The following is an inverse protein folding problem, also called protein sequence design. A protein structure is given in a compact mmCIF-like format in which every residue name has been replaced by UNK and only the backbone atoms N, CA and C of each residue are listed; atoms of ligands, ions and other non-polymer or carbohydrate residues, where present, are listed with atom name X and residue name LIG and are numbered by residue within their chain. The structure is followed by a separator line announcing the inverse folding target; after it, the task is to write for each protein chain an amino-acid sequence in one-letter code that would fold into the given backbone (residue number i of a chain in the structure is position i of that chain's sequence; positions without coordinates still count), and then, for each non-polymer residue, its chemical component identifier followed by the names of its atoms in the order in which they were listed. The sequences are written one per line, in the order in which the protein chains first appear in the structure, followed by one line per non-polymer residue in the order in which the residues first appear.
data_IF_937573164965
#
_entry.id   IF_937573164965
#
_cell.length_a   1.000
_cell.length_b   1.000
_cell.length_c   1.000
_cell.angle_alpha   90.00
_cell.angle_beta   90.00
_cell.angle_gamma   90.00
#
_symmetry.space_group_name_H-M   'P 1'
#
loop_
_entity.id
_entity.type
_entity.pdbx_description
1 polymer ?
#
# COMPACT_ATOMS: atom_id res chain seq x y z
N UNK A 1 -31.12 37.40 -69.79
CA UNK A 1 -29.74 36.42 -70.15
C UNK A 1 -29.20 36.13 -68.88
N UNK A 2 -29.09 34.83 -68.20
CA UNK A 2 -27.90 34.32 -67.11
C UNK A 2 -28.50 34.73 -65.72
N UNK A 3 -29.36 34.57 -64.98
CA UNK A 3 -29.01 32.79 -64.10
C UNK A 3 -28.13 32.92 -63.36
N UNK A 4 -28.72 32.96 -61.97
CA UNK A 4 -28.07 32.69 -60.67
C UNK A 4 -27.62 32.67 -59.63
N UNK A 5 -26.90 33.06 -58.71
CA UNK A 5 -27.64 32.27 -57.44
C UNK A 5 -27.90 32.47 -55.91
N UNK A 6 -28.37 31.91 -55.40
CA UNK A 6 -28.76 32.01 -53.90
C UNK A 6 -27.65 31.79 -53.45
N UNK A 7 -27.55 32.15 -52.07
CA UNK A 7 -26.80 31.71 -50.93
C UNK A 7 -27.07 31.81 -49.15
N UNK A 8 -27.80 31.20 -48.45
CA UNK A 8 -28.35 31.74 -47.50
C UNK A 8 -27.10 30.95 -46.30
N UNK A 9 -26.62 32.25 -45.75
CA UNK A 9 -26.33 32.28 -44.29
C UNK A 9 -26.98 31.88 -43.17
N UNK A 10 -26.70 30.76 -43.03
CA UNK A 10 -27.33 29.72 -41.79
C UNK A 10 -26.23 30.13 -40.98
N UNK A 11 -26.88 30.18 -39.30
CA UNK A 11 -26.49 30.27 -38.12
C UNK A 11 -24.82 29.38 -37.88
N UNK A 12 -24.50 29.99 -37.11
CA UNK A 12 -22.95 29.31 -37.06
C UNK A 12 -23.35 29.06 -35.23
N UNK A 13 -23.83 27.69 -34.79
CA UNK A 13 -23.68 27.25 -33.51
C UNK A 13 -22.03 26.95 -32.83
N UNK A 14 -21.83 27.84 -31.81
CA UNK A 14 -20.44 27.41 -31.24
C UNK A 14 -20.50 25.89 -30.82
N UNK A 15 -19.99 24.96 -31.57
CA UNK A 15 -19.40 23.59 -30.64
C UNK A 15 -18.24 24.09 -29.53
N UNK A 16 -19.24 23.79 -28.72
CA UNK A 16 -18.08 24.21 -27.31
C UNK A 16 -17.54 22.48 -27.31
N UNK A 17 -16.30 22.07 -27.52
CA UNK A 17 -15.83 21.05 -27.53
C UNK A 17 -15.40 20.93 -25.92
N UNK A 18 -16.16 20.39 -25.60
CA UNK A 18 -15.98 19.94 -24.28
C UNK A 18 -14.97 18.76 -23.83
N UNK A 19 -13.94 19.27 -23.47
CA UNK A 19 -12.93 18.79 -22.77
C UNK A 19 -13.34 17.17 -21.88
N UNK A 20 -13.43 16.22 -22.89
CA UNK A 20 -13.71 15.08 -21.84
C UNK A 20 -12.59 14.60 -21.41
N UNK A 21 -12.29 14.48 -20.33
CA UNK A 21 -11.68 14.59 -18.77
C UNK A 21 -11.38 12.81 -19.40
N UNK A 22 -9.92 12.27 -20.34
CA UNK A 22 -9.99 11.80 -20.59
C UNK A 22 -9.21 10.50 -19.20
N UNK A 23 -10.02 9.08 -18.79
CA UNK A 23 -9.59 8.06 -17.79
C UNK A 23 -8.05 8.23 -18.33
N UNK A 24 -7.46 8.65 -17.33
CA UNK A 24 -5.63 8.46 -17.09
C UNK A 24 -5.52 7.24 -17.37
N UNK A 25 -5.08 6.30 -18.39
CA UNK A 25 -5.57 5.15 -18.93
C UNK A 25 -4.01 4.40 -18.41
N UNK A 26 -4.23 3.33 -18.00
CA UNK A 26 -2.62 2.62 -17.52
C UNK A 26 -2.03 1.95 -17.96
N UNK A 27 -0.67 2.16 -18.72
CA UNK A 27 0.39 2.46 -20.04
C UNK A 27 0.31 0.61 -19.98
N UNK A 28 -0.08 -0.34 -19.01
CA UNK A 28 0.40 -1.74 -19.40
C UNK A 28 -1.03 -2.05 -20.64
N UNK A 29 -0.19 -2.82 -21.48
CA UNK A 29 -0.50 -3.19 -22.90
C UNK A 29 -1.03 -4.64 -22.84
N UNK A 30 -1.01 -5.71 -22.25
CA UNK A 30 -1.12 -6.48 -21.70
C UNK A 30 -1.28 -7.37 -20.50
N UNK A 31 -2.02 -8.04 -20.14
CA UNK A 31 -1.65 -8.78 -18.66
C UNK A 31 -2.00 -10.01 -18.99
N UNK A 32 -1.79 -11.56 -18.61
CA UNK A 32 -1.55 -12.93 -18.94
C UNK A 32 -1.62 -13.22 -17.24
N UNK A 33 -2.46 -14.33 -17.06
CA UNK A 33 -2.30 -14.90 -16.40
C UNK A 33 -2.53 -16.39 -16.08
N UNK A 34 -2.17 -17.32 -16.05
CA UNK A 34 -1.98 -18.53 -16.06
C UNK A 34 -1.74 -19.46 -14.60
N UNK A 35 -2.97 -20.05 -14.06
CA UNK A 35 -2.82 -21.23 -12.84
C UNK A 35 -2.28 -21.98 -13.29
N UNK A 36 -1.60 -22.73 -12.40
CA UNK A 36 -1.21 -24.38 -12.13
C UNK A 36 -0.84 -24.84 -11.11
N UNK A 37 -0.79 -26.36 -10.29
CA UNK A 37 -0.44 -26.40 -9.57
C UNK A 37 0.39 -25.64 -8.60
N UNK A 38 0.73 -25.13 -7.33
CA UNK A 38 1.68 -24.79 -6.69
C UNK A 38 2.14 -23.30 -7.07
N UNK A 39 1.88 -22.51 -8.11
CA UNK A 39 2.09 -21.53 -8.93
C UNK A 39 1.09 -20.61 -9.64
N UNK A 40 1.48 -19.77 -9.79
CA UNK A 40 0.65 -18.56 -10.78
C UNK A 40 1.87 -17.91 -11.57
N UNK A 41 1.90 -18.46 -12.95
CA UNK A 41 2.90 -17.56 -14.13
C UNK A 41 1.65 -16.71 -14.57
N UNK A 42 2.87 -15.18 -14.90
CA UNK A 42 2.11 -13.72 -15.64
C UNK A 42 3.19 -13.74 -16.61
N UNK A 43 2.18 -13.24 -17.49
CA UNK A 43 3.02 -12.01 -18.65
C UNK A 43 2.37 -10.67 -18.95
N UNK A 44 3.52 -9.61 -18.97
CA UNK A 44 2.50 -8.44 -18.74
C UNK A 44 3.60 -7.44 -19.80
N UNK A 45 3.42 -6.68 -20.76
CA UNK A 45 3.89 -6.22 -21.18
C UNK A 45 3.20 -4.37 -20.57
N UNK A 46 4.07 -3.68 -21.16
CA UNK A 46 4.16 -2.22 -20.61
C UNK A 46 4.43 -0.90 -21.56
N UNK A 47 4.78 0.14 -21.26
CA UNK A 47 5.44 1.17 -22.30
C UNK A 47 6.09 1.52 -21.13
N UNK A 48 7.20 1.56 -21.38
CA UNK A 48 8.25 2.20 -20.03
C UNK A 48 7.82 3.70 -19.64
N UNK A 49 9.31 4.42 -19.16
CA UNK A 49 8.90 6.09 -19.27
C UNK A 49 10.10 6.53 -20.56
N UNK A 50 10.69 5.77 -21.48
CA UNK A 50 11.09 5.68 -22.70
C UNK A 50 10.28 5.49 -23.66
N UNK A 51 9.11 5.34 -23.46
CA UNK A 51 7.87 4.57 -24.62
C UNK A 51 8.69 3.45 -25.35
N UNK A 52 9.36 2.82 -24.65
CA UNK A 52 9.62 1.81 -25.53
C UNK A 52 8.56 0.15 -24.54
N UNK A 53 8.42 -0.22 -25.62
CA UNK A 53 7.83 -1.60 -24.91
C UNK A 53 8.56 -2.57 -24.00
N UNK A 54 8.01 -3.10 -22.93
CA UNK A 54 9.02 -3.94 -22.32
C UNK A 54 7.64 -5.38 -22.44
N UNK A 55 8.67 -6.51 -22.33
CA UNK A 55 7.63 -7.75 -22.15
C UNK A 55 8.22 -8.56 -20.61
N UNK A 56 7.59 -8.78 -20.25
CA UNK A 56 8.05 -9.29 -18.84
C UNK A 56 7.20 -10.96 -18.36
N UNK A 57 7.96 -11.42 -17.92
CA UNK A 57 7.59 -13.31 -17.62
C UNK A 57 8.19 -13.63 -16.47
N UNK A 58 6.99 -13.67 -15.47
CA UNK A 58 7.43 -14.04 -13.89
C UNK A 58 6.38 -15.12 -13.24
N UNK A 59 7.13 -15.62 -12.10
CA UNK A 59 5.60 -17.06 -11.74
C UNK A 59 5.75 -16.15 -10.21
N UNK A 60 4.67 -16.62 -9.62
CA UNK A 60 4.46 -16.73 -7.58
C UNK A 60 3.93 -17.80 -7.23
N UNK A 61 4.45 -18.18 -6.33
CA UNK A 61 4.24 -19.23 -5.36
C UNK A 61 2.30 -18.87 -4.87
N UNK A 62 1.64 -19.99 -5.64
CA UNK A 62 0.04 -20.29 -5.33
C UNK A 62 -0.35 -19.76 -3.39
N UNK A 63 0.86 -20.89 -2.59
CA UNK A 63 0.62 -20.55 -1.34
C UNK A 63 1.19 -19.08 -0.83
N UNK A 64 2.16 -18.13 -1.39
CA UNK A 64 2.08 -16.49 -1.13
C UNK A 64 0.90 -15.94 -1.38
N UNK A 65 0.49 -16.48 -2.42
CA UNK A 65 -0.31 -15.08 -3.04
C UNK A 65 -1.70 -15.64 -2.17
N UNK A 66 -1.97 -17.02 -1.26
CA UNK A 66 -3.45 -17.05 -1.15
C UNK A 66 -2.76 -16.86 0.40
N UNK A 67 -1.98 -16.79 1.12
CA UNK A 67 -2.05 -16.43 2.04
C UNK A 67 -1.63 -14.94 2.94
N UNK A 68 -1.10 -14.24 1.59
CA UNK A 68 -0.78 -12.55 1.69
C UNK A 68 -2.38 -12.07 1.64
N UNK A 69 -3.40 -12.83 0.67
CA UNK A 69 -5.04 -12.15 0.25
C UNK A 69 -5.33 -12.97 1.47
N UNK A 70 -5.42 -14.03 2.39
CA UNK A 70 -6.32 -14.26 3.81
C UNK A 70 -5.63 -13.29 5.07
N UNK A 71 -4.41 -13.06 5.32
CA UNK A 71 -3.86 -12.42 6.37
C UNK A 71 -4.38 -10.95 6.28
N UNK A 72 -4.86 -9.98 4.89
CA UNK A 72 -5.44 -8.92 5.11
C UNK A 72 -6.65 -9.15 4.78
N UNK A 73 -7.49 -10.02 4.46
CA UNK A 73 -9.21 -10.18 4.76
C UNK A 73 -9.49 -10.40 5.79
N UNK A 74 -8.73 -11.23 6.52
CA UNK A 74 -9.00 -11.54 8.00
C UNK A 74 -8.99 -10.66 9.00
N UNK A 75 -8.28 -9.88 9.06
CA UNK A 75 -7.79 -8.55 10.03
C UNK A 75 -9.21 -7.60 10.61
N UNK A 76 -9.69 -7.88 11.22
CA UNK A 76 -10.78 -6.47 11.56
C UNK A 76 -10.74 -6.09 12.96
N UNK A 77 -11.58 -4.94 13.04
CA UNK A 77 -11.86 -4.49 14.83
C UNK A 77 -12.63 -5.22 15.52
N UNK A 78 -13.71 -5.88 14.50
CA UNK A 78 -14.16 -6.66 16.02
C UNK A 78 -13.80 -8.07 15.99
N UNK A 79 -12.68 -8.89 15.53
CA UNK A 79 -11.61 -9.70 15.78
C UNK A 79 -10.62 -9.00 16.93
N UNK A 80 -10.24 -7.76 16.48
CA UNK A 80 -9.59 -7.21 17.38
C UNK A 80 -10.20 -7.27 18.60
N UNK A 81 -11.68 -6.82 18.83
CA UNK A 81 -12.14 -6.99 19.99
C UNK A 81 -12.21 -8.01 20.76
N UNK A 82 -12.63 -9.24 20.43
CA UNK A 82 -13.15 -10.91 20.52
C UNK A 82 -11.28 -10.93 20.92
N UNK A 83 -10.42 -10.90 20.36
CA UNK A 83 -9.48 -11.31 21.08
C UNK A 83 -8.68 -10.95 22.24
N UNK A 84 -9.10 -9.44 22.55
CA UNK A 84 -8.54 -8.41 23.68
C UNK A 84 -9.52 -8.99 24.69
N UNK A 85 -11.23 -9.29 24.70
CA UNK A 85 -12.36 -9.62 25.21
C UNK A 85 -11.89 -11.10 26.01
N UNK A 86 -11.59 -11.68 25.00
CA UNK A 86 -11.05 -13.37 25.29
C UNK A 86 -10.14 -13.25 26.31
N UNK A 87 -8.75 -12.66 25.91
CA UNK A 87 -7.34 -12.62 27.22
C UNK A 87 -7.94 -11.66 28.40
N UNK A 88 -8.73 -10.45 28.44
CA UNK A 88 -9.00 -10.01 30.16
C UNK A 88 -9.47 -11.18 30.49
N UNK A 89 -10.70 -12.02 30.04
CA UNK A 89 -11.29 -12.99 30.87
C UNK A 89 -10.77 -13.76 31.38
N UNK A 90 -9.22 -14.37 30.86
CA UNK A 90 -8.25 -15.76 31.29
C UNK A 90 -7.67 -14.79 31.98
N UNK A 91 -7.41 -13.33 31.73
CA UNK A 91 -6.60 -12.77 32.74
C UNK A 91 -7.37 -12.65 34.32
N UNK A 92 -8.63 -11.93 33.88
CA UNK A 92 -9.40 -12.13 35.29
C UNK A 92 -9.84 -12.70 36.04
N UNK A 93 -9.58 -14.38 35.24
CA UNK A 93 -9.85 -15.82 35.75
C UNK A 93 -8.41 -16.44 37.13
N UNK A 94 -7.65 -15.54 37.01
CA UNK A 94 -6.92 -15.78 37.88
C UNK A 94 -6.46 -14.79 38.54
N UNK A 95 -7.59 -13.72 39.12
CA UNK A 95 -8.19 -13.31 40.38
C UNK A 95 -9.52 -13.28 40.69
N UNK A 96 -9.29 -14.74 41.51
CA UNK A 96 -10.92 -15.27 42.28
C UNK A 96 -11.59 -14.16 43.12
N UNK A 97 -11.49 -13.81 43.71
CA UNK A 97 -12.17 -12.80 44.38
C UNK A 97 -12.80 -11.31 43.53
N UNK A 98 -11.66 -11.51 42.55
CA UNK A 98 -12.55 -9.63 41.66
C UNK A 98 -13.10 -10.80 40.47
N UNK A 99 -14.34 -9.60 40.54
CA UNK A 99 -15.60 -9.84 39.34
C UNK A 99 -15.04 -9.12 38.60
N UNK A 100 -15.12 -9.63 37.16
CA UNK A 100 -15.31 -8.78 35.83
C UNK A 100 -16.37 -8.44 35.11
N UNK A 101 -16.58 -7.45 34.67
CA UNK A 101 -17.84 -6.83 34.37
C UNK A 101 -17.04 -6.25 32.47
N UNK A 102 -17.78 -6.64 31.47
CA UNK A 102 -17.04 -6.12 30.19
C UNK A 102 -18.61 -5.42 29.46
N UNK A 103 -18.37 -3.74 29.09
CA UNK A 103 -19.67 -3.31 28.55
C UNK A 103 -18.99 -3.40 27.00
N UNK A 104 -19.61 -3.95 25.90
CA UNK A 104 -19.64 -3.60 24.81
C UNK A 104 -19.61 -1.91 24.16
N UNK A 105 -18.92 -1.20 23.85
CA UNK A 105 -19.14 0.35 23.26
C UNK A 105 -18.62 0.49 21.58
N UNK A 106 -19.24 1.30 21.30
CA UNK A 106 -19.08 1.80 20.14
C UNK A 106 -17.45 1.91 19.52
N UNK A 107 -16.86 0.83 18.49
CA UNK A 107 -15.15 0.75 18.26
C UNK A 107 -14.54 1.84 18.29
N UNK A 108 -13.34 1.79 18.94
CA UNK A 108 -12.33 2.80 19.17
C UNK A 108 -11.03 2.38 19.03
N UNK A 109 -9.67 2.89 19.01
CA UNK A 109 -8.74 2.21 19.05
C UNK A 109 -7.64 2.00 19.91
N UNK A 110 -8.35 3.13 20.55
CA UNK A 110 -8.08 3.01 22.50
C UNK A 110 -8.32 2.02 23.13
N UNK A 111 -9.62 1.84 22.92
CA UNK A 111 -10.19 0.83 23.77
C UNK A 111 -10.75 -0.44 23.27
N UNK A 112 -10.95 -0.69 21.91
CA UNK A 112 -10.85 -1.63 20.87
C UNK A 112 -12.59 -1.36 21.10
N UNK A 113 -13.25 -0.75 21.39
CA UNK A 113 -14.54 -0.71 22.56
C UNK A 113 -15.00 -2.21 23.21
N UNK A 114 -14.07 -1.95 24.18
CA UNK A 114 -14.34 -2.62 25.14
C UNK A 114 -13.92 -1.45 26.46
N UNK A 115 -14.80 -1.50 27.68
CA UNK A 115 -15.11 -0.73 28.42
C UNK A 115 -15.59 -2.12 29.55
N UNK A 116 -14.78 -2.32 30.87
CA UNK A 116 -14.77 -2.82 31.80
C UNK A 116 -14.84 -2.14 33.31
N UNK A 117 -15.17 -3.21 34.18
CA UNK A 117 -15.13 -2.64 35.76
C UNK A 117 -15.02 -3.86 36.68
N UNK A 118 -13.86 -4.23 37.35
CA UNK A 118 -13.86 -4.77 37.80
C UNK A 118 -13.99 -4.34 39.70
N UNK A 119 -14.56 -5.69 40.44
CA UNK A 119 -14.96 -5.22 41.81
C UNK A 119 -14.70 -6.49 42.49
N UNK A 120 -14.55 -5.92 43.46
CA UNK A 120 -13.80 -7.16 44.86
C UNK A 120 -12.86 -6.58 45.90
N UNK A 121 -11.79 -7.11 46.60
CA UNK A 121 -11.03 -6.70 47.72
C UNK A 121 -10.28 -5.25 47.07
N UNK A 122 -10.62 -3.92 48.10
CA UNK A 122 -9.39 -2.97 47.77
C UNK A 122 -8.22 -3.52 47.49
N UNK A 123 -7.61 -4.34 48.42
CA UNK A 123 -6.13 -4.52 47.95
C UNK A 123 -5.93 -5.24 47.06
N UNK A 124 -6.93 -6.26 46.13
CA UNK A 124 -6.37 -6.87 44.87
C UNK A 124 -6.86 -5.81 43.74
N UNK A 125 -7.34 -4.93 43.60
CA UNK A 125 -8.18 -4.21 42.56
C UNK A 125 -7.13 -3.39 42.18
N UNK A 126 -6.32 -2.49 42.87
CA UNK A 126 -4.81 -2.41 41.97
C UNK A 126 -4.15 -3.01 41.25
N UNK A 127 -4.06 -4.33 41.69
CA UNK A 127 -2.94 -5.02 40.77
C UNK A 127 -3.68 -5.41 39.73
N UNK A 128 -4.89 -6.36 39.89
CA UNK A 128 -5.73 -6.74 39.05
C UNK A 128 -6.10 -6.54 38.01
N UNK A 129 -6.07 -4.57 38.21
CA UNK A 129 -6.54 -3.75 37.00
C UNK A 129 -5.08 -3.03 35.67
N UNK A 130 -4.19 -3.39 36.89
CA UNK A 130 -2.39 -3.06 36.38
C UNK A 130 -2.63 -4.17 35.48
N UNK A 131 -2.91 -5.78 35.65
CA UNK A 131 -2.72 -6.82 34.45
C UNK A 131 -3.44 -6.29 33.74
N UNK A 132 -4.83 -6.59 33.75
CA UNK A 132 -5.62 -6.04 32.66
C UNK A 132 -5.31 -5.02 31.80
N UNK A 133 -4.76 -3.89 32.35
CA UNK A 133 -4.78 -3.07 31.33
C UNK A 133 -3.22 -3.58 30.43
N UNK A 134 -2.54 -4.23 31.33
CA UNK A 134 -1.01 -4.80 30.39
C UNK A 134 -1.46 -5.87 29.62
N UNK A 135 -2.47 -6.51 29.75
CA UNK A 135 -3.23 -7.75 28.75
C UNK A 135 -4.02 -6.95 27.53
N UNK A 136 -4.64 -5.44 27.96
CA UNK A 136 -5.07 -5.36 27.09
C UNK A 136 -4.24 -4.71 25.39
N UNK A 137 -2.85 -4.17 26.28
CA UNK A 137 -2.07 -3.21 25.35
C UNK A 137 -1.16 -4.40 24.69
N UNK A 138 -0.89 -5.55 25.71
CA UNK A 138 0.01 -6.33 24.74
C UNK A 138 -1.15 -7.14 23.74
N UNK A 139 -2.69 -7.82 24.27
CA UNK A 139 -2.91 -8.22 23.45
C UNK A 139 -3.25 -7.45 21.91
N UNK A 140 -3.32 -6.32 22.15
CA UNK A 140 -3.40 -5.44 20.86
C UNK A 140 -2.46 -5.14 19.99
N UNK A 141 -1.53 -5.15 20.96
CA UNK A 141 -0.23 -5.20 19.69
C UNK A 141 0.01 -6.47 19.16
N UNK A 142 -0.37 -7.27 19.81
CA UNK A 142 0.11 -9.08 19.25
C UNK A 142 -0.71 -9.00 18.24
N UNK A 143 -1.91 -8.60 18.05
CA UNK A 143 -3.15 -8.92 17.43
C UNK A 143 -2.63 -8.27 15.85
N UNK A 144 -2.65 -6.99 16.25
CA UNK A 144 -2.23 -6.19 14.95
C UNK A 144 -1.03 -6.18 14.40
N UNK A 145 0.19 -6.54 15.40
CA UNK A 145 1.69 -7.32 14.51
C UNK A 145 1.14 -8.30 13.37
N UNK A 146 0.25 -9.34 14.10
CA UNK A 146 0.32 -10.71 13.54
C UNK A 146 -0.81 -10.41 12.16
N UNK A 147 -1.29 -9.23 12.03
CA UNK A 147 -1.99 -9.31 10.73
C UNK A 147 -1.34 -7.85 10.09
N UNK A 148 -0.12 -7.38 10.13
CA UNK A 148 1.05 -6.40 9.69
C UNK A 148 0.36 -5.08 9.62
N UNK A 149 -0.43 -4.71 10.88
CA UNK A 149 -0.98 -3.60 11.05
C UNK A 149 -0.31 -2.98 12.46
N UNK A 150 -0.60 -1.46 12.01
CA UNK A 150 0.19 -0.74 13.23
C UNK A 150 -0.67 0.24 13.90
N UNK A 151 -0.81 0.47 14.59
CA UNK A 151 -1.50 1.40 16.03
C UNK A 151 -0.53 3.06 15.70
N UNK A 152 -1.57 4.23 15.53
CA UNK A 152 -0.60 5.28 15.76
C UNK A 152 -2.01 6.02 16.10
N UNK A 153 -1.69 6.42 17.26
CA UNK A 153 -2.69 7.28 18.44
C UNK A 153 -3.95 6.36 18.33
N UNK A 154 -5.49 7.25 17.39
CA UNK A 154 -6.15 6.85 17.36
C UNK A 154 -6.72 5.95 16.14
N UNK A 155 -5.29 5.90 15.18
CA UNK A 155 -5.59 4.91 13.54
C UNK A 155 -4.65 3.80 13.64
N UNK A 156 -5.67 2.92 12.93
CA UNK A 156 -4.83 1.54 12.77
C UNK A 156 -4.78 1.39 11.54
N UNK A 157 -3.45 1.40 11.07
CA UNK A 157 -3.07 1.21 9.72
C UNK A 157 -2.59 0.05 8.77
N UNK A 158 -1.71 -0.11 8.00
CA UNK A 158 -0.81 -0.86 7.45
C UNK A 158 0.18 -1.22 8.06
N UNK A 159 0.96 -1.94 8.41
CA UNK A 159 2.55 -1.48 8.97
C UNK A 159 3.40 -1.70 7.51
N UNK A 160 3.69 -1.14 6.59
CA UNK A 160 4.17 -1.11 5.66
C UNK A 160 5.64 -1.22 5.73
N UNK A 161 6.19 -0.84 6.74
CA UNK A 161 7.49 -1.66 6.81
C UNK A 161 7.78 -3.22 6.87
N UNK A 162 6.84 -3.83 7.74
CA UNK A 162 6.78 -5.04 8.22
C UNK A 162 6.24 -5.74 6.84
N UNK A 163 5.04 -5.17 6.42
CA UNK A 163 4.61 -5.83 4.91
C UNK A 163 5.35 -5.61 3.79
N UNK A 164 6.18 -5.06 3.55
CA UNK A 164 7.57 -4.50 2.46
C UNK A 164 8.83 -5.91 3.23
N UNK A 165 9.13 -6.01 4.45
CA UNK A 165 9.95 -7.12 4.64
C UNK A 165 9.45 -8.39 4.61
N UNK A 166 8.07 -8.56 4.74
CA UNK A 166 7.58 -10.07 4.74
C UNK A 166 7.44 -10.82 3.56
N UNK A 167 6.86 -9.78 2.24
CA UNK A 167 6.72 -9.91 0.94
C UNK A 167 7.77 -9.97 -0.16
N UNK A 168 8.87 -9.13 0.62
CA UNK A 168 10.35 -9.33 -0.56
C UNK A 168 10.59 -10.56 -1.28
N UNK A 169 10.89 -11.64 -0.40
CA UNK A 169 11.22 -12.91 -0.91
C UNK A 169 10.39 -13.28 -1.86
N UNK A 170 8.27 -13.32 -1.43
CA UNK A 170 7.59 -13.73 -2.58
C UNK A 170 7.92 -13.01 -3.95
N UNK A 171 8.15 -11.86 -3.84
CA UNK A 171 8.58 -10.83 -5.05
C UNK A 171 9.82 -10.88 -5.58
N UNK A 172 10.71 -12.14 -5.40
CA UNK A 172 12.16 -12.65 -5.84
C UNK A 172 11.90 -12.89 -7.59
N UNK A 173 11.45 -13.37 -7.75
CA UNK A 173 11.03 -13.61 -9.16
C UNK A 173 10.42 -12.55 -10.23
N UNK A 174 9.98 -12.00 -9.65
CA UNK A 174 9.82 -10.32 -10.64
C UNK A 174 10.98 -9.42 -10.36
N UNK A 175 11.37 -9.33 -9.98
CA UNK A 175 12.59 -8.69 -9.34
C UNK A 175 14.39 -9.20 -9.77
N UNK A 176 13.65 -10.24 -10.39
CA UNK A 176 15.13 -11.51 -11.17
C UNK A 176 14.75 -10.66 -12.33
N UNK A 177 13.60 -11.35 -13.30
CA UNK A 177 13.09 -11.15 -14.17
C UNK A 177 13.30 -9.79 -14.88
N UNK A 178 12.98 -8.60 -13.81
CA UNK A 178 13.46 -7.12 -14.35
C UNK A 178 14.52 -6.58 -14.44
N UNK A 179 15.49 -7.51 -13.37
CA UNK A 179 16.72 -7.23 -13.43
C UNK A 179 17.63 -7.92 -15.16
N UNK A 180 17.35 -8.69 -15.46
CA UNK A 180 17.19 -10.11 -16.72
C UNK A 180 16.91 -8.64 -17.54
N UNK A 181 15.94 -8.12 -17.65
CA UNK A 181 15.51 -7.06 -18.71
C UNK A 181 16.55 -5.51 -18.66
N UNK A 182 17.25 -5.10 -17.46
CA UNK A 182 17.65 -3.98 -17.13
C UNK A 182 19.47 -4.67 -17.38
N UNK A 183 19.70 -5.80 -17.59
CA UNK A 183 21.36 -6.00 -17.84
C UNK A 183 21.98 -4.88 -17.22
N UNK A 184 23.00 -4.64 -17.58
CA UNK A 184 24.11 -3.55 -17.11
C UNK A 184 23.80 -2.52 -16.83
N UNK A 185 22.17 -1.90 -17.52
CA UNK A 185 22.11 -0.80 -16.81
C UNK A 185 22.10 -0.17 -15.25
N UNK A 186 22.65 1.24 -15.63
CA UNK A 186 23.22 1.61 -13.91
C UNK A 186 22.00 1.41 -13.37
N UNK A 187 22.17 1.95 -11.77
CA UNK A 187 21.11 1.45 -10.95
C UNK A 187 19.83 2.63 -10.87
N UNK A 188 19.71 3.79 -11.35
CA UNK A 188 18.89 4.54 -11.45
C UNK A 188 18.02 4.46 -12.39
N UNK A 189 18.35 3.70 -13.68
CA UNK A 189 18.00 3.06 -14.78
C UNK A 189 17.04 1.67 -14.47
N UNK A 190 17.69 0.77 -13.49
CA UNK A 190 16.96 -0.20 -12.97
C UNK A 190 15.77 0.25 -12.02
N UNK A 191 16.40 0.94 -11.22
CA UNK A 191 14.77 1.76 -10.23
C UNK A 191 13.91 1.79 -11.46
N UNK A 192 13.81 3.11 -12.55
CA UNK A 192 12.85 3.38 -13.18
C UNK A 192 12.13 2.87 -14.22
N UNK A 193 12.96 1.30 -14.92
CA UNK A 193 12.53 0.24 -14.81
C UNK A 193 11.32 -0.59 -14.06
N UNK A 194 11.74 -0.81 -12.99
CA UNK A 194 10.71 -1.68 -11.63
C UNK A 194 9.49 -0.20 -11.18
N UNK A 195 10.20 1.10 -11.21
CA UNK A 195 8.90 1.91 -10.85
C UNK A 195 8.17 1.91 -12.20
N UNK A 196 8.26 2.12 -13.29
CA UNK A 196 7.70 1.92 -14.72
C UNK A 196 6.85 0.71 -14.95
N UNK A 197 7.25 -0.11 -14.27
CA UNK A 197 6.13 -1.74 -14.68
C UNK A 197 5.49 -1.49 -13.13
N UNK A 198 5.37 -0.95 -11.96
CA UNK A 198 4.20 -0.99 -11.08
C UNK A 198 3.16 0.36 -11.05
N UNK A 199 3.87 1.87 -11.75
CA UNK A 199 3.38 2.58 -12.42
C UNK A 199 2.12 2.43 -13.75
N UNK A 200 2.53 1.05 -14.33
CA UNK A 200 1.58 0.58 -15.56
C UNK A 200 0.74 -0.60 -15.06
N UNK A 201 0.74 -0.80 -13.70
CA UNK A 201 -0.69 -1.65 -12.97
C UNK A 201 -1.62 -0.60 -12.97
N UNK A 202 -3.28 -1.35 -13.40
CA UNK A 202 -4.45 -0.13 -13.12
C UNK A 202 -4.25 0.40 -11.77
N UNK A 203 -4.34 1.31 -12.03
CA UNK A 203 -4.86 2.28 -10.16
C UNK A 203 -6.44 1.96 -9.79
N UNK A 204 -6.99 0.78 -9.04
CA UNK A 204 -7.71 0.87 -7.91
C UNK A 204 -8.02 1.28 -6.15
N UNK A 205 -8.62 2.31 -6.07
CA UNK A 205 -8.34 2.57 -4.33
C UNK A 205 -8.90 1.77 -3.42
N UNK A 206 -9.20 0.11 -3.86
CA UNK A 206 -10.15 -0.67 -3.13
C UNK A 206 -10.82 -0.21 -2.32
N UNK A 207 -11.77 0.77 -2.39
CA UNK A 207 -12.49 1.47 -1.40
C UNK A 207 -13.74 1.19 -1.25
N UNK A 208 -14.38 -0.16 -1.89
CA UNK A 208 -15.30 -1.20 -2.02
C UNK A 208 -14.62 -2.64 -1.51
N UNK A 209 -14.77 -2.91 -0.59
CA UNK A 209 -14.59 -3.74 0.19
C UNK A 209 -15.46 -5.06 -0.33
N UNK A 210 -16.46 -4.86 -0.76
CA UNK A 210 -17.60 -6.00 -0.97
C UNK A 210 -16.94 -6.30 -2.31
N UNK A 211 -16.60 -5.42 -3.56
CA UNK A 211 -16.04 -5.71 -4.86
C UNK A 211 -14.79 -6.07 -4.89
N UNK A 212 -14.31 -5.74 -4.07
CA UNK A 212 -12.51 -6.27 -3.81
C UNK A 212 -12.35 -7.45 -3.28
N UNK A 213 -13.39 -8.21 -2.68
CA UNK A 213 -13.06 -9.38 -1.95
C UNK A 213 -12.87 -9.18 -0.44
N UNK A 214 -12.25 -7.74 0.08
CA UNK A 214 -12.04 -8.04 1.55
C UNK A 214 -11.46 -6.73 1.84
N UNK A 215 -10.34 -6.09 0.72
CA UNK A 215 -9.26 -5.41 1.03
C UNK A 215 -9.16 -4.06 0.86
N UNK A 216 -8.92 -3.93 2.15
CA UNK A 216 -8.55 -2.75 2.59
C UNK A 216 -6.63 -2.17 1.95
N UNK A 217 -6.29 -2.54 1.13
CA UNK A 217 -4.74 -2.96 0.84
C UNK A 217 -4.62 -4.29 -0.04
N UNK A 218 -4.05 -4.33 -0.94
CA UNK A 218 -3.76 -5.01 -1.84
C UNK A 218 -2.20 -5.46 -1.70
N UNK A 219 -1.73 -6.75 -0.94
CA UNK A 219 -0.78 -7.24 -0.73
C UNK A 219 0.10 -7.56 -1.64
N UNK A 220 1.67 -7.49 -1.49
CA UNK A 220 2.37 -7.57 -3.12
C UNK A 220 1.98 -8.82 -3.97
N UNK A 221 2.31 -9.49 -3.30
CA UNK A 221 1.27 -10.76 -4.26
C UNK A 221 0.08 -11.23 -4.78
N UNK A 222 -0.58 -10.07 -3.38
CA UNK A 222 -2.54 -10.40 -4.11
C UNK A 222 -2.27 -8.91 -5.28
N UNK A 223 -1.43 -8.12 -5.10
CA UNK A 223 -1.84 -6.58 -5.91
C UNK A 223 -1.14 -7.51 -7.46
N UNK A 224 -0.04 -8.68 -7.76
CA UNK A 224 0.40 -8.87 -8.80
C UNK A 224 -0.15 -9.99 -9.29
N UNK A 225 -1.30 -10.58 -8.75
CA UNK A 225 -2.45 -11.72 -8.68
C UNK A 225 -3.78 -10.74 -9.58
N UNK A 226 -4.55 -9.73 -8.60
CA UNK A 226 -4.95 -9.22 -8.81
C UNK A 226 -4.92 -7.93 -10.24
N UNK A 227 -3.84 -7.69 -10.81
CA UNK A 227 -3.20 -6.74 -11.70
C UNK A 227 -3.79 -5.40 -11.75
N UNK A 228 -4.30 -4.72 -10.27
CA UNK A 228 -4.66 -3.69 -9.87
C UNK A 228 -3.88 -3.32 -8.03
N UNK A 229 -4.46 -2.18 -7.89
CA UNK A 229 -3.84 -2.12 -6.56
C UNK A 229 -3.53 -0.15 -6.69
N UNK A 230 -3.92 0.27 -4.97
CA UNK A 230 -3.99 1.60 -5.04
C UNK A 230 -2.36 1.97 -4.22
N UNK A 231 -1.82 3.63 -4.17
CA UNK A 231 -0.84 4.18 -4.19
C UNK A 231 0.05 3.82 -2.89
N UNK A 232 -0.34 3.02 -1.94
CA UNK A 232 0.63 2.21 -0.88
C UNK A 232 0.48 1.16 -1.01
N UNK A 233 -0.12 0.00 -1.90
CA UNK A 233 -0.01 -1.20 -1.63
C UNK A 233 0.77 -1.34 -3.43
N UNK A 234 0.93 -0.39 -4.47
CA UNK A 234 2.08 -0.10 -5.46
C UNK A 234 2.98 -0.37 -4.61
N UNK A 235 3.11 1.08 -3.65
CA UNK A 235 4.84 1.35 -3.31
C UNK A 235 5.09 0.43 -2.62
N UNK A 236 4.45 -0.01 -1.76
CA UNK A 236 5.06 -1.70 -0.99
C UNK A 236 5.36 -2.31 -1.48
N UNK A 237 4.80 -2.99 -2.57
CA UNK A 237 5.35 -3.63 -3.93
C UNK A 237 6.27 -3.50 -4.42
N UNK A 238 6.59 -2.35 -4.88
CA UNK A 238 8.04 -1.57 -5.88
C UNK A 238 9.41 -1.56 -4.10
N UNK A 239 8.39 -1.28 -3.25
CA UNK A 239 10.04 -1.80 -2.07
C UNK A 239 10.11 -3.08 -1.79
N UNK A 240 9.31 -4.34 -2.16
CA UNK A 240 10.00 -5.33 -2.04
C UNK A 240 10.71 -5.73 -3.42
N UNK A 241 10.37 -5.17 -4.19
CA UNK A 241 11.11 -5.28 -5.43
C UNK A 241 12.21 -4.66 -5.73
N UNK A 242 12.29 -3.54 -4.83
CA UNK A 242 13.75 -2.21 -4.84
C UNK A 242 15.00 -3.09 -4.03
N UNK A 243 14.52 -4.06 -3.02
CA UNK A 243 15.57 -5.01 -2.22
C UNK A 243 16.57 -6.04 -2.72
N UNK A 244 15.96 -6.26 -4.18
CA UNK A 244 16.78 -7.15 -5.17
C UNK A 244 17.34 -6.04 -6.23
N UNK A 245 16.76 -5.31 -6.96
CA UNK A 245 17.06 -4.50 -8.06
C UNK A 245 18.08 -3.44 -7.80
N UNK A 246 17.74 -2.95 -6.13
CA UNK A 246 19.23 -2.05 -5.73
C UNK A 246 19.55 -2.27 -4.19
N UNK A 247 19.61 -3.07 -4.01
CA UNK A 247 20.34 -3.99 -2.72
C UNK A 247 20.74 -3.08 -1.37
N UNK A 248 21.92 -2.31 -2.45
CA UNK A 248 22.59 -2.06 -1.15
C UNK A 248 21.73 -0.30 -0.90
N UNK A 249 20.73 0.15 -1.36
CA UNK A 249 19.95 1.33 -1.20
C UNK A 249 19.11 1.08 -0.42
N UNK A 250 18.69 2.42 0.43
CA UNK A 250 17.84 2.14 1.94
C UNK A 250 16.50 2.84 0.87
N UNK A 251 15.20 2.29 1.20
CA UNK A 251 14.06 2.62 0.85
C UNK A 251 13.40 3.43 2.18
N UNK A 252 12.50 4.54 2.03
CA UNK A 252 11.52 4.97 2.83
C UNK A 252 9.94 5.30 2.27
N UNK A 253 9.18 4.64 3.23
CA UNK A 253 7.84 4.84 2.56
C UNK A 253 7.29 6.14 3.04
N UNK A 254 6.99 7.03 2.40
CA UNK A 254 6.45 8.43 2.95
C UNK A 254 4.76 8.63 2.93
N UNK A 255 4.43 8.86 3.88
CA UNK A 255 2.42 8.76 3.74
C UNK A 255 2.22 10.50 3.97
N UNK A 256 0.64 10.55 3.46
CA UNK A 256 0.37 12.15 3.50
C UNK A 256 -0.86 12.11 2.99
N UNK A 257 -1.80 12.56 3.51
CA UNK A 257 -3.51 12.76 3.67
C UNK A 257 -3.94 12.59 2.38
N UNK A 258 -4.00 10.84 2.65
CA UNK A 258 -5.08 10.29 1.13
C UNK A 258 -4.25 9.56 0.15
N UNK A 259 -2.94 9.76 0.42
CA UNK A 259 -1.58 9.38 -0.42
C UNK A 259 0.00 8.57 0.11
N UNK A 260 0.13 8.18 -0.84
CA UNK A 260 1.76 7.12 -0.38
C UNK A 260 2.58 7.24 -1.01
N UNK A 261 3.57 7.55 -1.58
CA UNK A 261 4.64 7.50 -2.19
C UNK A 261 5.82 5.99 -1.61
N UNK A 262 6.71 5.84 -2.80
CA UNK A 262 8.06 5.25 -2.05
C UNK A 262 9.31 6.24 -2.06
N UNK A 263 10.52 5.88 -1.47
CA UNK A 263 11.79 7.00 -1.61
C UNK A 263 12.99 5.72 -1.30
N UNK A 264 13.76 6.27 -2.07
CA UNK A 264 15.11 5.45 -2.37
C UNK A 264 16.25 6.56 -2.19
N UNK A 265 17.34 6.57 -1.47
CA UNK A 265 18.74 6.85 -1.24
C UNK A 265 19.82 6.48 -2.37
N UNK A 266 19.13 6.62 -4.02
CA UNK A 266 19.97 6.86 -4.64
C UNK A 266 20.48 8.34 -5.60
N UNK A 267 21.83 8.87 -5.83
CA UNK A 267 22.54 10.13 -6.28
C UNK A 267 21.37 10.43 -6.87
N UNK A 268 21.40 11.90 -6.05
CA UNK A 268 20.49 13.27 -6.27
C UNK A 268 20.85 13.53 -7.41
N UNK A 269 19.99 14.57 -8.26
CA UNK A 269 19.81 14.90 -9.81
C UNK A 269 18.97 16.33 -9.20
N UNK A 270 19.88 17.61 -9.77
CA UNK A 270 19.15 18.78 -9.89
C UNK A 270 17.42 18.82 -10.47
N UNK A 271 16.27 18.88 -9.36
CA UNK A 271 15.18 18.77 -9.51
C UNK A 271 14.57 17.51 -8.98
N UNK A 272 15.30 16.88 -8.82
CA UNK A 272 14.31 15.62 -7.81
C UNK A 272 13.81 15.93 -6.77
N UNK A 273 12.58 15.69 -6.49
CA UNK A 273 11.84 15.68 -5.48
C UNK A 273 12.31 14.54 -4.62
N UNK A 274 12.43 14.90 -3.20
CA UNK A 274 12.58 13.92 -2.04
C UNK A 274 12.07 14.04 -0.87
N UNK A 275 12.15 13.38 0.02
CA UNK A 275 11.52 13.40 1.15
C UNK A 275 13.13 13.29 2.64
N UNK A 276 13.11 13.60 3.46
CA UNK A 276 14.34 13.12 4.39
C UNK A 276 14.13 13.01 5.79
N UNK A 277 14.84 12.04 6.45
CA UNK A 277 14.67 11.10 7.55
C UNK A 277 15.74 11.05 8.20
N UNK A 278 16.27 11.36 9.45
CA UNK A 278 17.42 11.07 10.14
C UNK A 278 18.42 11.37 9.16
N UNK A 279 18.67 13.02 8.71
CA UNK A 279 19.60 13.24 7.91
C UNK A 279 20.21 12.42 6.71
N UNK A 280 19.69 11.30 6.02
CA UNK A 280 19.34 10.89 4.88
C UNK A 280 18.12 11.33 4.11
N UNK A 281 18.37 11.44 2.97
CA UNK A 281 17.81 12.11 1.54
C UNK A 281 17.56 11.19 0.94
N UNK A 282 16.14 10.87 0.77
CA UNK A 282 15.44 9.42 -0.05
C UNK A 282 14.45 10.31 -1.73
N UNK A 283 14.93 9.84 -3.04
CA UNK A 283 14.34 10.61 -3.88
C UNK A 283 13.36 9.80 -3.77
N UNK A 284 12.12 10.76 -4.38
CA UNK A 284 10.44 10.44 -4.66
C UNK A 284 10.27 9.58 -5.94
N UNK A 285 9.55 8.26 -5.46
CA UNK A 285 9.44 7.41 -6.37
C UNK A 285 7.90 7.30 -6.24
N UNK A 286 6.78 8.13 -7.42
CA UNK A 286 5.69 7.79 -7.03
C UNK A 286 5.37 6.96 -7.62
N UNK A 287 4.71 5.50 -6.81
CA UNK A 287 4.25 4.47 -7.62
C UNK A 287 2.96 4.67 -8.38
N UNK A 288 2.37 5.13 -7.39
CA UNK A 288 0.95 5.45 -8.05
C UNK A 288 0.71 5.77 -9.49
N UNK A 289 0.58 4.99 -10.23
CA UNK A 289 0.30 4.92 -11.93
C UNK A 289 -1.30 6.54 -11.93
N UNK A 290 -1.70 6.50 -12.79
CA UNK A 290 -1.22 6.30 -14.30
C UNK A 290 -0.11 7.39 -15.02
N UNK A 291 0.04 8.42 -13.99
CA UNK A 291 1.18 9.68 -14.28
C UNK A 291 2.70 8.77 -14.38
N UNK A 292 3.13 8.69 -15.47
CA UNK A 292 4.28 7.66 -15.67
C UNK A 292 5.19 8.60 -15.54
N UNK A 293 5.31 8.86 -13.76
CA UNK A 293 6.33 10.04 -13.21
C UNK A 293 7.70 9.47 -13.33
N UNK A 294 8.82 10.15 -13.93
CA UNK A 294 10.16 9.38 -13.80
C UNK A 294 10.76 9.48 -12.25
N UNK A 295 12.01 8.67 -12.10
CA UNK A 295 12.59 8.82 -10.63
C UNK A 295 12.53 10.28 -10.31
N UNK A 296 12.48 10.83 -9.18
CA UNK A 296 12.75 12.05 -8.71
C UNK A 296 11.58 13.18 -9.12
N UNK A 297 10.54 12.83 -9.95
CA UNK A 297 9.44 13.28 -10.14
C UNK A 297 8.44 12.62 -9.32
N UNK A 298 7.55 13.92 -9.04
CA UNK A 298 5.89 13.52 -8.38
C UNK A 298 4.54 14.23 -9.07
N UNK A 299 3.35 13.82 -9.01
CA UNK A 299 2.75 14.50 -9.47
C UNK A 299 2.51 15.74 -8.57
N UNK A 300 1.58 17.03 -9.16
CA UNK A 300 1.64 18.25 -8.65
C UNK A 300 1.20 18.31 -6.99
N UNK A 301 -0.08 17.30 -6.67
CA UNK A 301 -0.70 16.98 -5.46
C UNK A 301 0.48 16.52 -4.63
N UNK A 302 1.41 15.22 -4.94
CA UNK A 302 2.28 15.42 -4.16
C UNK A 302 3.55 16.11 -3.48
N UNK A 303 3.84 16.61 -4.82
CA UNK A 303 4.82 17.87 -4.94
C UNK A 303 4.14 18.97 -3.91
N UNK A 304 2.82 19.61 -3.41
CA UNK A 304 2.56 20.64 -2.68
C UNK A 304 2.72 19.55 -1.07
N UNK A 305 2.69 18.56 -0.74
CA UNK A 305 2.52 18.13 0.27
C UNK A 305 4.33 18.38 0.78
N UNK A 306 4.88 17.29 -0.19
CA UNK A 306 6.51 17.97 0.08
C UNK A 306 6.96 18.93 0.14
N UNK A 307 6.39 19.99 -0.57
CA UNK A 307 6.87 21.49 -0.23
C UNK A 307 6.53 21.97 0.88
N UNK A 308 5.46 21.60 1.29
CA UNK A 308 4.73 21.90 3.20
C UNK A 308 4.77 21.42 4.19
N UNK A 309 6.19 20.13 3.92
CA UNK A 309 6.13 18.93 4.75
C UNK A 309 5.32 18.50 5.34
N UNK A 310 4.36 18.37 4.86
CA UNK A 310 2.82 17.76 5.60
C UNK A 310 3.02 16.04 5.36
N UNK A 311 3.82 15.25 5.63
CA UNK A 311 3.97 14.05 5.41
C UNK A 311 4.73 13.18 6.47
N UNK A 312 5.11 11.87 6.70
CA UNK A 312 5.31 11.00 7.60
C UNK A 312 6.36 10.55 7.13
N UNK A 313 7.43 9.65 7.41
CA UNK A 313 8.55 9.07 6.86
C UNK A 313 8.68 8.18 7.33
N UNK A 314 8.93 6.70 6.74
CA UNK A 314 9.03 5.88 8.03
C UNK A 314 10.06 4.53 6.87
N UNK A 315 11.20 4.66 7.33
CA UNK A 315 12.53 4.26 6.91
C UNK A 315 11.88 2.32 7.14
N UNK A 316 12.45 1.80 5.42
CA UNK A 316 12.29 0.74 5.04
C UNK A 316 13.94 0.13 5.66
N UNK A 317 13.79 0.00 6.88
CA UNK A 317 15.53 -0.95 7.42
C UNK A 317 15.52 -1.74 6.99
N UNK A 318 16.91 -2.52 6.38
CA UNK A 318 17.24 -3.50 5.35
C UNK A 318 16.71 -5.07 6.40
#
# INVERSE_FOLDING_TARGET
MSLRRRAVLAGGVGLAVSLASHPLAARQLSFQRQRYAGQSQYRVRWLDHEQRERDISFALAAAEIDQAARLFREFSLEGLRDYIESAIRLTAAGWPEVKLEIERRSMTVDTAGIAYRLNGPQHLLADANRQVRQTIEQNRARYTEAYLRRVDGNTISVDYVAAARRYARALWPLAQALLAIAGNADERARVALALSFFQAIPYDELTDRVRNGGYDFAPPPTLLDLNRGDCDSKAVALACVLRAVAPHRRSAMATMPGHAILGVDVPWREGDAWVRRDGRVFIALEAAGPAMAPVGRVAPQTARFLDAQNFSVWPLSA
#
